data_IF_440854565106
#
_entry.id   IF_440854565106
#
_cell.length_a   1.000
_cell.length_b   1.000
_cell.length_c   1.000
_cell.angle_alpha   90.00
_cell.angle_beta   90.00
_cell.angle_gamma   90.00
#
_symmetry.space_group_name_H-M   'P 1'
#
loop_
_entity.id
_entity.type
_entity.pdbx_description
1 polymer ?
#
# COMPACT_ATOMS: atom_id res chain seq x y z
N UNK A 1 -3.08 -27.55 9.52
CA UNK A 1 -3.44 -26.18 9.05
C UNK A 1 -3.01 -26.38 7.85
N UNK A 2 -4.07 -25.51 7.13
CA UNK A 2 -4.24 -25.05 6.06
C UNK A 2 -3.66 -23.97 5.10
N UNK A 3 -3.10 -23.65 4.27
CA UNK A 3 -2.94 -21.99 3.76
C UNK A 3 -4.24 -22.16 2.53
N UNK A 4 -4.06 -20.31 2.38
CA UNK A 4 -4.91 -19.54 1.76
C UNK A 4 -4.42 -18.59 1.25
N UNK A 5 -4.40 -18.30 -0.09
CA UNK A 5 -3.94 -17.00 -0.16
C UNK A 5 -5.38 -16.00 -0.76
N UNK A 6 -5.70 -15.03 -0.31
CA UNK A 6 -6.98 -14.36 -0.57
C UNK A 6 -6.79 -13.38 -1.51
N UNK A 7 -7.06 -13.14 -2.52
CA UNK A 7 -7.22 -11.72 -3.53
C UNK A 7 -8.34 -11.18 -3.10
N UNK A 8 -8.30 -9.61 -3.00
CA UNK A 8 -9.65 -8.83 -2.25
C UNK A 8 -9.19 -7.63 -3.46
N UNK A 9 -10.30 -7.25 -4.39
CA UNK A 9 -10.60 -6.26 -5.03
C UNK A 9 -11.53 -5.47 -4.03
N UNK A 10 -11.12 -4.14 -3.86
CA UNK A 10 -11.78 -3.32 -2.95
C UNK A 10 -12.25 -2.17 -4.25
N UNK A 11 -12.94 -0.98 -3.54
CA UNK A 11 -13.65 0.05 -4.14
C UNK A 11 -12.25 0.62 -4.09
N UNK A 12 -12.54 1.56 -5.18
CA UNK A 12 -10.53 2.34 -5.78
C UNK A 12 -10.53 4.06 -4.72
N UNK A 13 -11.94 4.34 -4.49
CA UNK A 13 -12.41 5.75 -3.17
C UNK A 13 -11.74 4.78 -2.30
N UNK A 14 -11.49 3.98 -1.65
CA UNK A 14 -11.03 3.26 -0.27
C UNK A 14 -9.70 3.98 -0.02
N UNK A 15 -9.71 4.57 1.10
CA UNK A 15 -8.66 5.30 1.91
C UNK A 15 -7.50 3.85 1.80
N UNK A 16 -6.03 4.01 2.45
CA UNK A 16 -5.21 3.33 2.68
C UNK A 16 -5.42 2.96 4.12
N UNK A 17 -6.06 3.69 4.94
CA UNK A 17 -6.29 4.27 6.57
C UNK A 17 -7.45 2.78 6.68
N UNK A 18 -8.37 2.87 5.73
CA UNK A 18 -9.30 1.89 6.05
C UNK A 18 -9.11 0.87 4.72
N UNK A 19 -7.90 0.40 4.16
CA UNK A 19 -7.55 -0.90 4.14
C UNK A 19 -6.77 -1.46 5.00
N UNK A 20 -5.65 -0.57 5.60
CA UNK A 20 -5.21 -1.04 7.31
C UNK A 20 -6.47 -1.90 8.35
N UNK A 21 -7.28 -0.78 8.52
CA UNK A 21 -8.50 -0.92 9.11
C UNK A 21 -9.02 -2.77 8.77
N UNK A 22 -9.16 -2.84 7.59
CA UNK A 22 -10.02 -3.79 7.29
C UNK A 22 -8.70 -5.09 7.44
N UNK A 23 -7.63 -4.63 7.06
CA UNK A 23 -6.60 -5.78 7.33
C UNK A 23 -6.36 -6.11 8.84
N UNK A 24 -6.32 -5.38 9.29
CA UNK A 24 -6.69 -5.59 10.63
C UNK A 24 -7.71 -6.59 11.50
N UNK A 25 -8.63 -5.99 10.98
CA UNK A 25 -10.11 -6.31 11.17
C UNK A 25 -10.18 -8.25 10.48
N UNK A 26 -9.42 -8.33 9.57
CA UNK A 26 -9.35 -9.80 8.96
C UNK A 26 -8.39 -10.41 9.94
N UNK A 27 -7.06 -9.49 10.44
CA UNK A 27 -6.33 -10.69 11.37
C UNK A 27 -6.82 -11.25 12.34
N UNK A 28 -7.70 -9.93 13.14
CA UNK A 28 -8.44 -10.63 14.13
C UNK A 28 -9.79 -11.41 14.27
N UNK A 29 -10.13 -11.86 13.09
CA UNK A 29 -11.24 -13.21 12.77
C UNK A 29 -10.37 -13.90 12.04
N UNK A 30 -8.93 -14.18 12.04
CA UNK A 30 -8.26 -15.05 11.38
C UNK A 30 -7.76 -15.92 13.06
N UNK A 31 -7.37 -14.62 13.69
CA UNK A 31 -7.00 -14.98 14.69
C UNK A 31 -7.22 -16.04 15.54
N UNK A 32 -9.15 -15.44 15.61
CA UNK A 32 -10.24 -15.43 16.74
C UNK A 32 -10.56 -17.01 16.31
N UNK A 33 -9.85 -17.46 14.87
CA UNK A 33 -10.84 -18.58 14.34
C UNK A 33 -9.72 -19.60 14.31
N UNK A 34 -8.47 -19.49 15.36
CA UNK A 34 -7.50 -19.99 15.20
C UNK A 34 -6.54 -20.18 13.81
N UNK A 35 -6.61 -19.55 13.36
CA UNK A 35 -5.86 -19.27 11.86
C UNK A 35 -4.72 -17.88 12.31
N UNK A 36 -4.07 -17.49 11.19
CA UNK A 36 -3.19 -16.50 11.28
C UNK A 36 -2.89 -16.06 9.95
N UNK A 37 -2.29 -14.64 9.90
CA UNK A 37 -1.89 -13.73 8.60
C UNK A 37 -0.63 -14.11 8.36
N UNK A 38 0.09 -14.78 7.67
CA UNK A 38 1.33 -14.60 6.87
C UNK A 38 1.60 -13.37 6.20
N UNK A 39 1.17 -13.46 5.43
CA UNK A 39 1.60 -12.50 4.46
C UNK A 39 0.48 -11.16 4.03
N UNK A 40 0.82 -9.82 3.70
CA UNK A 40 -0.11 -8.82 3.09
C UNK A 40 0.60 -8.27 1.83
N UNK A 41 0.21 -8.41 1.00
CA UNK A 41 0.57 -7.51 0.04
C UNK A 41 -0.26 -6.63 -0.66
N UNK A 42 -0.08 -5.20 -0.67
CA UNK A 42 -0.40 -4.13 -1.23
C UNK A 42 -0.32 -3.45 -2.86
N UNK A 43 -1.09 -4.18 -3.33
CA UNK A 43 -1.08 -3.84 -4.49
C UNK A 43 -1.16 -2.66 -5.55
N UNK A 44 -2.13 -1.87 -4.88
CA UNK A 44 -2.38 -1.06 -5.35
C UNK A 44 -3.34 -0.56 -5.94
N UNK A 45 -4.26 0.59 -6.83
CA UNK A 45 -4.90 0.90 -7.12
C UNK A 45 -4.71 0.43 -9.07
N UNK A 46 -5.94 -0.48 -9.56
CA UNK A 46 -5.60 -0.35 -11.00
C UNK A 46 -6.61 -0.67 -11.70
N UNK A 47 -6.63 -0.58 -12.86
CA UNK A 47 -7.59 -0.76 -13.67
C UNK A 47 -8.37 -2.46 -13.77
N UNK A 48 -9.51 -2.27 -13.94
CA UNK A 48 -10.50 -4.00 -13.99
C UNK A 48 -10.17 -4.14 -15.54
N UNK A 49 -10.24 -5.36 -15.60
CA UNK A 49 -10.57 -5.48 -17.47
C UNK A 49 -12.02 -5.76 -17.80
N UNK A 50 -12.75 -5.36 -16.96
CA UNK A 50 -14.44 -5.57 -17.02
C UNK A 50 -14.73 -4.78 -15.88
N UNK A 51 -15.95 -3.64 -15.95
CA UNK A 51 -16.95 -3.18 -14.92
C UNK A 51 -17.07 -4.15 -13.66
N UNK A 52 -17.22 -4.00 -12.50
CA UNK A 52 -17.53 -4.91 -11.27
C UNK A 52 -18.41 -3.72 -10.75
N UNK A 53 -19.42 -4.10 -10.18
CA UNK A 53 -20.12 -2.84 -9.30
C UNK A 53 -19.92 -1.29 -9.86
N UNK A 54 -20.33 -1.27 -11.18
CA UNK A 54 -20.08 0.05 -11.96
C UNK A 54 -18.51 0.26 -11.96
N UNK A 55 -17.80 0.21 -11.66
CA UNK A 55 -16.27 0.51 -11.18
C UNK A 55 -15.40 0.77 -12.47
N UNK A 56 -14.79 0.56 -12.69
CA UNK A 56 -14.15 0.63 -13.72
C UNK A 56 -12.34 0.42 -12.89
N UNK A 57 -12.19 0.40 -11.61
CA UNK A 57 -10.81 0.62 -11.09
C UNK A 57 -10.99 0.10 -10.17
N UNK A 58 -9.93 -0.82 -9.62
CA UNK A 58 -10.17 -1.55 -7.98
C UNK A 58 -8.53 -1.04 -7.53
N UNK A 59 -8.69 -1.62 -5.87
CA UNK A 59 -7.36 -1.59 -5.15
C UNK A 59 -7.49 -3.12 -5.11
N UNK A 60 -6.26 -3.73 -5.46
CA UNK A 60 -6.02 -5.04 -5.23
C UNK A 60 -4.93 -5.27 -4.07
N UNK A 61 -5.11 -6.21 -3.09
CA UNK A 61 -4.75 -6.97 -2.08
C UNK A 61 -4.80 -7.94 -1.82
N UNK A 62 -3.28 -8.48 -1.53
CA UNK A 62 -2.73 -10.33 -1.66
C UNK A 62 -2.94 -10.39 -0.13
N UNK A 63 -3.72 -11.28 0.47
CA UNK A 63 -2.91 -11.92 1.93
C UNK A 63 -3.33 -13.27 1.88
N UNK A 64 -2.05 -13.67 2.68
CA UNK A 64 -1.87 -14.99 2.32
C UNK A 64 -2.40 -15.30 4.67
N UNK A 65 -3.31 -16.25 4.34
CA UNK A 65 -3.62 -16.87 5.77
C UNK A 65 -3.22 -18.44 5.83
N UNK A 66 -3.74 -19.07 6.79
CA UNK A 66 -3.09 -20.13 7.65
C UNK A 66 -4.74 -20.43 8.30
N UNK A 67 -5.41 -21.15 8.37
CA UNK A 67 -6.09 -21.51 9.15
C UNK A 67 -6.87 -22.67 8.75
N UNK A 68 -8.06 -23.42 9.30
CA UNK A 68 -9.36 -24.24 9.07
C UNK A 68 -10.17 -24.12 8.27
N UNK A 69 -10.62 -24.90 7.74
CA UNK A 69 -12.39 -24.13 7.36
C UNK A 69 -13.16 -23.36 7.59
N UNK A 70 -13.40 -23.52 8.67
CA UNK A 70 -13.60 -22.93 9.61
C UNK A 70 -13.35 -21.28 9.70
N UNK A 71 -12.30 -21.11 9.84
CA UNK A 71 -11.71 -19.39 9.38
C UNK A 71 -11.81 -18.74 7.91
N UNK A 72 -11.53 -19.85 7.20
CA UNK A 72 -11.78 -19.15 5.88
C UNK A 72 -13.83 -18.67 5.70
N UNK A 73 -14.09 -19.75 6.07
CA UNK A 73 -15.88 -19.45 6.43
C UNK A 73 -16.32 -17.73 6.73
N UNK A 74 -15.34 -17.17 8.05
CA UNK A 74 -15.90 -16.56 8.67
C UNK A 74 -15.03 -15.47 7.88
N UNK A 75 -13.80 -15.53 7.23
CA UNK A 75 -13.44 -14.27 6.16
C UNK A 75 -14.20 -14.05 5.22
N UNK A 76 -14.98 -15.62 4.45
CA UNK A 76 -16.28 -14.76 3.55
C UNK A 76 -17.05 -14.29 3.91
N UNK A 77 -17.63 -14.76 4.97
CA UNK A 77 -18.77 -14.11 5.68
C UNK A 77 -18.58 -12.61 5.98
N UNK A 78 -16.88 -12.22 6.05
CA UNK A 78 -16.67 -10.51 6.48
C UNK A 78 -16.68 -10.23 4.92
N UNK A 79 -16.05 -10.26 3.97
CA UNK A 79 -16.47 -9.97 2.62
C UNK A 79 -17.18 -9.80 2.14
N UNK A 80 -18.59 -11.09 2.39
CA UNK A 80 -19.86 -10.72 1.51
C UNK A 80 -20.89 -9.95 2.73
N UNK A 81 -20.61 -9.38 4.15
CA UNK A 81 -21.07 -8.05 3.94
C UNK A 81 -20.40 -6.66 3.88
N UNK A 82 -18.86 -6.63 3.76
CA UNK A 82 -18.38 -5.53 3.33
C UNK A 82 -18.86 -5.12 1.79
N UNK A 83 -19.75 -3.73 1.55
CA UNK A 83 -19.97 -3.22 0.35
C UNK A 83 -18.50 -2.79 -0.43
N UNK A 84 -17.88 -2.65 0.35
CA UNK A 84 -16.67 -1.68 -0.01
C UNK A 84 -15.47 -2.58 -0.96
N UNK A 85 -15.87 -4.39 -0.89
CA UNK A 85 -15.52 -5.54 -1.38
C UNK A 85 -16.17 -5.22 -2.23
N UNK A 86 -15.46 -5.41 -3.53
CA UNK A 86 -15.96 -5.31 -4.87
C UNK A 86 -15.79 -7.11 -5.80
N UNK A 87 -15.07 -8.00 -5.45
CA UNK A 87 -14.80 -8.93 -5.44
C UNK A 87 -13.83 -9.53 -4.77
N UNK A 88 -13.61 -10.65 -3.94
CA UNK A 88 -12.50 -11.51 -3.44
C UNK A 88 -12.71 -13.15 -4.42
N UNK A 89 -11.36 -14.05 -4.12
CA UNK A 89 -11.01 -15.13 -4.54
C UNK A 89 -10.17 -15.56 -3.25
N UNK A 90 -10.26 -17.06 -3.57
CA UNK A 90 -9.17 -17.17 -2.65
C UNK A 90 -8.55 -18.48 -3.75
N UNK A 91 -7.10 -19.08 -3.32
CA UNK A 91 -6.44 -20.19 -3.91
C UNK A 91 -5.84 -20.58 -2.51
N UNK A 92 -5.96 -22.19 -2.64
CA UNK A 92 -5.60 -23.14 -1.64
C UNK A 92 -4.64 -23.23 -2.05
N UNK A 93 -3.11 -22.75 -0.63
CA UNK A 93 -1.63 -23.30 -1.04
C UNK A 93 -1.40 -24.70 -0.59
N UNK A 94 0.04 -25.03 -1.28
CA UNK A 94 0.32 -26.50 -0.57
C UNK A 94 1.33 -25.97 0.46
N UNK A 95 1.17 -27.06 1.47
CA UNK A 95 2.27 -26.91 2.56
C UNK A 95 3.84 -26.44 2.20
N UNK A 96 4.55 -26.49 1.07
CA UNK A 96 5.78 -26.27 0.40
C UNK A 96 5.65 -24.94 0.05
N UNK A 97 4.57 -24.46 -0.47
CA UNK A 97 4.19 -22.96 -0.94
C UNK A 97 4.41 -21.57 0.60
N UNK A 98 3.61 -22.30 1.27
CA UNK A 98 3.07 -21.89 2.68
C UNK A 98 4.80 -21.80 3.34
N UNK A 99 5.44 -22.67 3.46
CA UNK A 99 6.93 -22.89 4.06
C UNK A 99 7.56 -22.06 2.99
N UNK A 100 7.83 -21.68 2.02
CA UNK A 100 8.47 -20.76 0.98
C UNK A 100 8.37 -19.29 0.93
N UNK A 101 6.99 -19.13 1.40
CA UNK A 101 6.20 -17.82 2.25
C UNK A 101 6.77 -17.14 3.17
N UNK A 102 6.78 -18.56 4.39
CA UNK A 102 7.15 -18.19 5.51
C UNK A 102 9.00 -17.91 5.61
N UNK A 103 9.88 -18.67 5.27
CA UNK A 103 11.05 -18.30 4.48
C UNK A 103 11.30 -17.51 3.95
N UNK A 104 10.59 -16.86 2.92
CA UNK A 104 11.19 -15.70 2.49
C UNK A 104 10.64 -14.61 3.09
N UNK A 105 9.74 -14.62 4.39
CA UNK A 105 9.40 -13.53 5.28
C UNK A 105 10.32 -13.60 6.12
N UNK A 106 11.08 -14.60 6.88
CA UNK A 106 12.37 -14.65 7.71
C UNK A 106 12.89 -12.92 7.32
N UNK A 107 13.40 -12.68 8.77
CA UNK A 107 13.07 -10.88 9.12
C UNK A 107 13.92 -9.97 8.04
N UNK A 108 13.18 -9.41 7.31
CA UNK A 108 13.47 -7.97 6.81
C UNK A 108 13.44 -7.07 7.69
N UNK A 109 13.85 -7.21 8.84
CA UNK A 109 14.26 -6.43 10.36
C UNK A 109 13.92 -4.92 9.53
N UNK A 110 12.56 -4.45 9.60
CA UNK A 110 12.84 -2.93 9.84
C UNK A 110 13.97 -2.31 9.17
N UNK A 111 14.10 -2.10 7.94
CA UNK A 111 14.78 -0.98 7.64
C UNK A 111 14.46 1.00 7.40
N UNK A 112 13.96 0.99 8.79
CA UNK A 112 13.84 2.52 9.29
C UNK A 112 15.19 2.32 9.98
N UNK A 113 16.23 2.55 8.94
CA UNK A 113 17.09 3.74 8.97
C UNK A 113 17.78 4.50 7.95
N UNK A 114 17.19 5.26 8.12
CA UNK A 114 18.18 6.54 7.00
C UNK A 114 19.56 7.00 7.46
N UNK A 115 20.74 6.58 7.26
CA UNK A 115 21.36 7.09 7.90
C UNK A 115 22.06 8.34 6.74
N UNK A 116 21.18 9.24 6.93
CA UNK A 116 21.80 10.85 6.76
C UNK A 116 23.63 10.93 6.17
N UNK A 117 23.85 10.54 5.13
CA UNK A 117 24.78 10.96 4.73
C UNK A 117 25.02 12.26 4.57
N UNK A 118 25.97 12.34 5.62
CA UNK A 118 27.13 13.47 5.91
C UNK A 118 28.04 13.35 4.50
N UNK A 119 27.72 14.42 3.63
CA UNK A 119 29.28 14.61 3.15
C UNK A 119 29.05 16.25 3.01
N UNK A 120 30.02 16.43 3.86
CA UNK A 120 31.63 16.63 4.17
C UNK A 120 32.15 17.44 2.99
N UNK A 121 32.15 18.44 2.25
CA UNK A 121 33.20 19.01 2.17
C UNK A 121 33.11 20.42 1.23
N UNK A 122 32.79 21.50 2.02
CA UNK A 122 33.60 22.79 1.66
C UNK A 122 35.26 22.73 2.27
N UNK A 123 36.32 23.28 1.31
CA UNK A 123 36.16 24.87 0.87
C UNK A 123 36.28 25.41 -0.52
N UNK A 124 36.29 26.49 -0.76
CA UNK A 124 36.91 27.85 -0.88
C UNK A 124 36.63 28.35 -2.09
N UNK A 125 36.28 29.69 -1.60
CA UNK A 125 37.00 31.04 -2.36
C UNK A 125 37.20 31.30 -3.85
N UNK A 126 36.40 32.46 -3.77
CA UNK A 126 36.62 33.48 -4.64
C UNK A 126 35.44 34.55 -4.46
N UNK A 127 35.47 35.62 -3.96
CA UNK A 127 34.63 37.08 -4.40
C UNK A 127 36.08 37.64 -4.77
N UNK A 128 35.63 38.07 -5.86
CA UNK A 128 34.77 39.52 -5.50
C UNK A 128 34.11 40.16 -7.04
N UNK A 129 33.28 41.37 -6.44
CA UNK A 129 33.46 42.61 -6.66
C UNK A 129 32.54 42.98 -8.16
N UNK A 130 31.51 43.69 -7.85
CA UNK A 130 31.48 45.45 -8.52
C UNK A 130 30.87 44.98 -9.65
N UNK A 131 30.20 45.93 -10.14
CA UNK A 131 29.86 47.00 -9.87
C UNK A 131 28.70 47.47 -10.87
N UNK A 132 27.82 48.53 -10.32
CA UNK A 132 26.79 49.95 -11.12
C UNK A 132 26.03 49.29 -12.16
N UNK A 133 24.93 49.87 -11.99
CA UNK A 133 24.19 51.20 -11.67
C UNK A 133 23.39 51.61 -13.28
N UNK A 134 23.10 51.87 -12.53
CA UNK A 134 21.96 53.13 -13.88
C UNK A 134 20.72 52.60 -14.62
N UNK A 135 19.85 52.77 -14.58
CA UNK A 135 18.77 54.26 -14.19
C UNK A 135 18.02 54.30 -15.57
N UNK A 136 16.93 55.02 -14.92
CA UNK A 136 16.23 55.61 -15.22
C UNK A 136 15.09 55.00 -16.62
N UNK A 137 13.96 55.62 -15.83
CA UNK A 137 13.48 56.61 -16.04
C UNK A 137 12.07 56.25 -17.24
N UNK A 138 10.88 56.66 -16.69
CA UNK A 138 9.87 57.19 -17.32
C UNK A 138 9.13 57.61 -18.49
N UNK A 139 7.96 57.18 -17.54
CA UNK A 139 6.79 58.21 -17.62
C UNK A 139 5.86 58.04 -19.31
N UNK A 140 5.24 57.88 -18.69
CA UNK A 140 3.56 58.68 -18.64
C UNK A 140 2.74 58.10 -19.66
N UNK A 141 1.43 58.37 -19.64
CA UNK A 141 0.38 58.94 -19.75
C UNK A 141 -0.45 58.80 -21.17
N UNK A 142 -1.77 58.64 -20.42
CA UNK A 142 -2.80 59.38 -21.14
C UNK A 142 -3.39 58.69 -22.09
N UNK A 143 -4.59 58.11 -21.38
CA UNK A 143 -6.17 58.80 -22.11
C UNK A 143 -6.83 58.20 -23.35
N UNK A 144 -7.40 57.74 -23.29
CA UNK A 144 -8.72 57.76 -23.59
C UNK A 144 -10.04 56.57 -23.48
#
# INVERSE_FOLDING_TARGET
MRGYELCLILQHETTEENIDQKVKNLQEKAVSNGGDIIKIEKWGKRSLKYAIKKQQKGYYCFVTVTGDNNTLHEIERMFKYDESVLRYSYLRLDEAEITAIINSQAPAKTADDEPAAKDESTPTTDEPVADEASDNNETADIEI
#
